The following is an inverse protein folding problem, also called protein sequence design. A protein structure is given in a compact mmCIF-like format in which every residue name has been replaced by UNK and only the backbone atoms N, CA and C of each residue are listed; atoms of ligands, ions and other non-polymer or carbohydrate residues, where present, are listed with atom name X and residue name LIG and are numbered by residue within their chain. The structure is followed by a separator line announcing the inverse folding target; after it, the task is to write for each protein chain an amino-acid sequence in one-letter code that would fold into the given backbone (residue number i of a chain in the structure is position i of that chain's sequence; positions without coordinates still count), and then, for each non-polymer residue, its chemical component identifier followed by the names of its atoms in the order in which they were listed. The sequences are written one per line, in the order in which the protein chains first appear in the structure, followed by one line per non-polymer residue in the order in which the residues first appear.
data_IF_943045987515
#
_entry.id   IF_943045987515
#
_cell.length_a   1.000
_cell.length_b   1.000
_cell.length_c   1.000
_cell.angle_alpha   90.00
_cell.angle_beta   90.00
_cell.angle_gamma   90.00
#
_symmetry.space_group_name_H-M   'P 1'
#
loop_
_entity.id
_entity.type
_entity.pdbx_description
1 polymer ?
#
# COMPACT_ATOMS: atom_id res chain seq x y z
N UNK A 1 -14.54 -42.51 24.84
CA UNK A 1 -14.24 -42.18 24.47
C UNK A 1 -13.77 -41.36 23.35
N UNK A 2 -14.47 -41.47 23.55
CA UNK A 2 -14.17 -40.52 23.22
C UNK A 2 -14.28 -39.29 22.37
N UNK A 3 -14.43 -39.65 22.42
CA UNK A 3 -14.32 -39.10 21.39
C UNK A 3 -13.94 -38.06 21.03
N UNK A 4 -14.64 -37.86 21.27
CA UNK A 4 -14.61 -37.63 20.73
C UNK A 4 -14.36 -36.78 20.27
N UNK A 5 -14.39 -36.48 20.53
CA UNK A 5 -14.23 -35.61 19.68
C UNK A 5 -14.40 -34.95 19.31
N UNK A 6 -14.52 -35.52 18.95
CA UNK A 6 -14.32 -35.01 18.86
C UNK A 6 -14.58 -34.51 18.02
N UNK A 7 -14.45 -34.33 18.28
CA UNK A 7 -14.79 -33.66 17.94
C UNK A 7 -14.33 -33.25 17.04
N UNK A 8 -14.93 -33.10 17.40
CA UNK A 8 -14.62 -32.29 17.34
C UNK A 8 -14.74 -31.93 16.53
N UNK A 9 -15.00 -32.34 16.86
CA UNK A 9 -14.10 -31.54 17.04
C UNK A 9 -14.76 -30.96 15.75
N UNK A 10 -14.39 -31.29 16.13
CA UNK A 10 -14.95 -30.91 15.55
C UNK A 10 -15.00 -30.41 15.23
N UNK A 11 -15.17 -30.45 15.25
CA UNK A 11 -15.14 -30.14 14.84
C UNK A 11 -15.84 -29.17 14.06
N UNK A 12 -16.17 -29.17 13.99
CA UNK A 12 -16.00 -28.71 13.70
C UNK A 12 -16.51 -28.18 12.97
N UNK A 13 -16.65 -28.42 13.17
CA UNK A 13 -16.27 -28.17 13.12
C UNK A 13 -16.44 -27.26 12.13
N UNK A 14 -17.00 -27.61 12.28
CA UNK A 14 -16.79 -26.84 11.96
C UNK A 14 -17.41 -26.71 11.34
N UNK A 15 -17.61 -26.23 10.82
CA UNK A 15 -17.90 -25.46 10.45
C UNK A 15 -18.37 -24.93 9.76
N UNK A 16 -18.37 -25.37 9.77
CA UNK A 16 -18.80 -24.28 9.39
C UNK A 16 -18.91 -24.36 9.17
N UNK A 17 -19.07 -24.30 8.87
CA UNK A 17 -19.17 -23.47 8.54
C UNK A 17 -19.89 -23.27 8.15
N UNK A 18 -19.81 -23.36 7.91
CA UNK A 18 -19.04 -22.65 7.93
C UNK A 18 -19.78 -22.05 7.59
N UNK A 19 -19.92 -21.60 7.37
CA UNK A 19 -19.23 -21.24 7.21
C UNK A 19 -19.71 -20.40 7.00
N UNK A 20 -19.46 -20.45 7.06
CA UNK A 20 -19.05 -19.86 6.59
C UNK A 20 -19.13 -19.33 6.00
N UNK A 21 -19.48 -19.36 6.26
CA UNK A 21 -20.02 -18.05 6.40
C UNK A 21 -19.50 -17.34 5.37
N UNK A 22 -19.97 -16.79 5.32
CA UNK A 22 -19.62 -15.96 3.83
C UNK A 22 -19.20 -14.89 3.93
N UNK A 23 -18.37 -14.77 2.78
CA UNK A 23 -17.73 -13.17 2.81
C UNK A 23 -18.71 -12.11 2.74
N UNK A 24 -18.20 -10.79 3.55
CA UNK A 24 -19.62 -10.11 3.87
C UNK A 24 -18.84 -8.51 3.69
N UNK A 25 -17.84 -8.28 2.72
CA UNK A 25 -17.11 -7.31 2.44
C UNK A 25 -18.02 -7.13 1.19
N UNK A 26 -18.31 -5.85 0.84
CA UNK A 26 -18.45 -5.46 0.23
C UNK A 26 -17.69 -4.38 -0.22
N UNK A 27 -16.38 -4.99 -1.50
CA UNK A 27 -15.41 -4.61 -2.21
C UNK A 27 -16.11 -3.13 -2.73
N UNK A 28 -16.84 -3.12 -3.35
CA UNK A 28 -17.62 -1.34 -3.87
C UNK A 28 -17.52 -0.72 -2.64
N UNK A 29 -17.54 -0.85 -2.15
CA UNK A 29 -17.83 0.47 -0.73
C UNK A 29 -16.45 0.28 -0.05
N UNK A 30 -15.67 -0.08 -0.26
CA UNK A 30 -14.21 -0.49 0.56
C UNK A 30 -12.93 0.48 -0.27
N UNK A 31 -12.51 1.64 0.59
CA UNK A 31 -11.63 1.97 0.03
C UNK A 31 -10.18 1.14 0.42
N UNK A 32 -9.88 0.98 -1.04
CA UNK A 32 -8.43 0.68 -0.82
C UNK A 32 -7.31 1.45 -0.22
N UNK A 33 -7.18 2.18 0.24
CA UNK A 33 -6.57 2.91 1.31
C UNK A 33 -7.29 2.49 2.92
N UNK A 34 -7.77 1.84 3.02
CA UNK A 34 -8.41 1.71 4.13
C UNK A 34 -8.73 -0.02 4.65
N UNK A 35 -8.38 -0.55 3.21
CA UNK A 35 -8.66 -1.99 3.23
C UNK A 35 -7.80 -2.49 4.29
N UNK A 36 -8.53 -4.14 4.68
CA UNK A 36 -7.75 -4.25 5.96
C UNK A 36 -7.01 -5.53 5.25
N UNK A 37 -5.70 -6.00 6.50
CA UNK A 37 -5.10 -7.45 6.24
C UNK A 37 -6.57 -8.61 5.40
N UNK A 38 -7.36 -8.82 6.89
CA UNK A 38 -8.35 -9.68 6.58
C UNK A 38 -8.80 -9.65 5.35
N UNK A 39 -9.46 -8.24 5.06
CA UNK A 39 -10.33 -7.82 3.55
C UNK A 39 -9.39 -8.75 2.47
N UNK A 40 -8.13 -8.54 2.19
CA UNK A 40 -7.46 -9.03 1.54
C UNK A 40 -7.25 -10.73 1.25
N UNK A 41 -7.22 -10.97 2.41
CA UNK A 41 -7.52 -12.42 2.56
C UNK A 41 -8.58 -12.89 1.75
N UNK A 42 -9.53 -12.19 2.32
CA UNK A 42 -11.13 -12.70 2.09
C UNK A 42 -10.98 -12.62 0.42
N UNK A 43 -10.26 -11.38 -0.07
CA UNK A 43 -10.98 -10.55 -1.41
C UNK A 43 -9.64 -12.04 -2.44
N UNK A 44 -8.96 -12.70 -1.81
CA UNK A 44 -7.88 -13.88 -2.55
C UNK A 44 -6.63 -14.14 -2.26
N UNK A 45 -5.95 -12.97 -1.81
CA UNK A 45 -4.81 -13.18 -1.59
C UNK A 45 -4.16 -14.01 -0.27
N UNK A 46 -3.05 -14.31 -0.65
CA UNK A 46 -2.34 -15.34 0.55
C UNK A 46 -1.96 -13.89 1.39
N UNK A 47 -1.32 -14.69 2.73
CA UNK A 47 -0.73 -13.93 4.08
C UNK A 47 0.62 -12.85 3.58
N UNK A 48 1.23 -13.40 2.41
CA UNK A 48 2.49 -12.58 1.91
C UNK A 48 2.21 -11.37 1.50
N UNK A 49 1.18 -11.80 0.24
CA UNK A 49 0.96 -10.91 -0.30
C UNK A 49 0.02 -9.88 0.41
N UNK A 50 -1.11 -10.17 1.25
CA UNK A 50 -1.77 -9.39 2.17
C UNK A 50 -0.81 -8.38 2.55
N UNK A 51 0.34 -8.98 3.56
CA UNK A 51 1.21 -8.13 4.41
C UNK A 51 2.19 -7.18 3.45
N UNK A 52 2.78 -7.36 2.12
CA UNK A 52 3.24 -6.50 1.55
C UNK A 52 2.70 -5.68 0.95
N UNK A 53 0.99 -5.48 0.91
CA UNK A 53 0.13 -4.40 0.53
C UNK A 53 0.43 -3.57 1.24
N UNK A 54 -0.11 -4.17 2.42
CA UNK A 54 -0.44 -2.82 3.72
C UNK A 54 0.78 -2.82 4.28
N UNK A 55 2.59 -2.98 4.06
CA UNK A 55 3.11 -2.68 4.06
C UNK A 55 3.87 -1.39 3.13
N UNK A 56 3.73 -1.61 2.02
CA UNK A 56 4.09 -1.20 1.06
C UNK A 56 2.78 0.30 1.19
N UNK A 57 1.66 0.09 1.22
CA UNK A 57 0.74 1.29 1.61
C UNK A 57 0.94 1.86 2.75
N UNK A 58 1.61 1.35 3.67
CA UNK A 58 2.21 2.13 4.62
C UNK A 58 3.01 3.14 4.67
N UNK A 59 4.13 2.51 3.96
CA UNK A 59 5.44 2.98 3.55
C UNK A 59 5.44 4.34 3.01
N UNK A 60 4.17 4.14 1.96
CA UNK A 60 4.28 4.91 0.73
C UNK A 60 3.17 6.14 1.73
N UNK A 61 2.46 6.31 2.55
CA UNK A 61 1.68 7.22 3.08
C UNK A 61 0.01 7.20 2.43
N UNK A 62 -0.46 5.57 1.93
CA UNK A 62 -1.47 5.98 1.46
C UNK A 62 -1.09 5.57 -0.52
N UNK A 63 -2.22 4.82 -0.99
CA UNK A 63 -1.92 5.24 -2.23
C UNK A 63 -2.99 6.64 -2.82
N UNK A 64 -2.05 7.09 -4.06
CA UNK A 64 -2.56 8.44 -4.55
C UNK A 64 -3.43 7.77 -5.89
N UNK A 65 -2.79 6.84 -6.45
CA UNK A 65 -3.26 5.38 -7.76
C UNK A 65 -3.34 4.68 -7.57
N UNK A 66 -4.58 3.95 -7.90
CA UNK A 66 -4.68 2.22 -7.60
C UNK A 66 -3.90 1.41 -8.36
N UNK A 67 -3.19 2.25 -9.32
CA UNK A 67 -2.20 1.32 -10.51
C UNK A 67 -0.83 1.19 -9.31
N UNK A 68 -0.72 1.92 -8.25
CA UNK A 68 0.63 1.96 -7.91
C UNK A 68 0.83 0.48 -6.52
N UNK A 69 -0.53 -0.28 -6.72
CA UNK A 69 -0.71 -1.35 -6.03
C UNK A 69 0.24 -2.75 -6.72
N UNK A 70 0.09 -2.04 -8.00
CA UNK A 70 0.72 -3.47 -8.89
C UNK A 70 2.07 -3.04 -8.57
N UNK A 71 3.04 -2.13 -8.34
CA UNK A 71 4.20 -2.05 -7.62
C UNK A 71 4.44 -3.05 -6.57
N UNK A 72 3.40 -3.52 -5.63
CA UNK A 72 3.80 -4.01 -4.52
C UNK A 72 4.48 -5.54 -4.70
N UNK A 73 5.39 -5.61 -3.90
CA UNK A 73 6.39 -7.05 -3.90
C UNK A 73 5.48 -7.92 -3.73
N UNK A 74 5.51 -8.88 -4.54
CA UNK A 74 5.26 -10.14 -4.85
C UNK A 74 3.54 -10.66 -4.86
N UNK A 75 3.36 -9.10 -5.63
CA UNK A 75 1.82 -9.40 -5.54
C UNK A 75 1.29 -10.23 -6.98
N UNK A 76 0.25 -10.82 -7.02
CA UNK A 76 -0.31 -11.83 -7.58
C UNK A 76 -1.11 -10.71 -8.90
N UNK A 77 -0.28 -10.16 -9.81
CA UNK A 77 -0.87 -8.86 -10.57
C UNK A 77 -1.93 -9.05 -11.05
N UNK A 78 -3.07 -10.11 -11.44
CA UNK A 78 -4.19 -10.36 -11.88
C UNK A 78 -4.85 -10.44 -10.92
N UNK A 79 -4.79 -10.66 -9.86
CA UNK A 79 -5.36 -10.81 -8.60
C UNK A 79 -5.52 -9.01 -8.40
N UNK A 80 -5.10 -8.54 -8.12
CA UNK A 80 -4.34 -7.13 -7.93
C UNK A 80 -5.37 -6.41 -8.70
N UNK A 81 -5.61 -6.54 -10.03
CA UNK A 81 -6.44 -5.78 -11.30
C UNK A 81 -7.78 -6.24 -10.99
N UNK A 82 -8.04 -7.51 -10.23
CA UNK A 82 -9.27 -7.28 -9.94
C UNK A 82 -9.59 -6.64 -8.94
N UNK A 83 -9.11 -6.86 -8.47
CA UNK A 83 -9.31 -5.63 -6.79
C UNK A 83 -9.15 -4.10 -6.90
N UNK A 84 -8.88 -3.48 -7.50
CA UNK A 84 -8.55 -2.47 -8.25
C UNK A 84 -9.68 -2.13 -9.17
N UNK A 85 -10.43 -3.18 -9.91
CA UNK A 85 -11.54 -3.25 -10.47
C UNK A 85 -13.03 -3.37 -9.70
N UNK A 86 -12.60 -3.30 -8.66
CA UNK A 86 -13.76 -3.66 -7.90
C UNK A 86 -13.77 -2.92 -6.35
N UNK A 87 -13.04 -1.63 -6.23
CA UNK A 87 -12.82 -1.34 -4.97
C UNK A 87 -12.75 -0.09 -5.28
N UNK A 88 -12.88 0.96 -4.64
CA UNK A 88 -12.28 2.79 -5.20
C UNK A 88 -11.06 3.07 -4.09
N UNK A 89 -10.75 4.07 -4.47
CA UNK A 89 -9.71 4.59 -4.19
C UNK A 89 -10.11 6.18 -3.62
N UNK A 90 -9.62 6.19 -2.44
CA UNK A 90 -10.20 7.97 -1.72
C UNK A 90 -8.64 8.13 -1.50
N UNK A 91 -7.96 9.48 -1.78
CA UNK A 91 -6.24 9.33 -1.76
C UNK A 91 -6.68 10.92 -0.96
N UNK A 92 -7.66 11.33 -0.53
CA UNK A 92 -7.26 12.69 0.41
C UNK A 92 -6.97 12.85 1.44
N UNK A 93 -6.79 11.63 2.12
CA UNK A 93 -5.86 11.66 3.03
C UNK A 93 -4.28 11.44 3.16
N UNK A 94 -3.89 11.17 1.86
CA UNK A 94 -2.61 10.53 1.51
C UNK A 94 -0.90 12.06 2.28
N UNK A 95 -0.85 12.15 2.91
CA UNK A 95 0.60 12.54 3.37
C UNK A 95 1.07 13.06 2.35
N UNK A 96 1.00 14.52 2.04
CA UNK A 96 2.09 15.08 1.10
C UNK A 96 2.67 16.26 1.59
N UNK A 97 4.17 16.32 1.41
CA UNK A 97 4.59 17.77 1.20
C UNK A 97 5.64 18.31 0.67
N UNK A 98 5.99 19.99 0.73
CA UNK A 98 6.82 20.35 -0.18
C UNK A 98 8.10 19.97 -0.13
N UNK A 99 8.96 19.45 -1.36
CA UNK A 99 10.20 18.84 -1.17
C UNK A 99 11.07 19.86 0.08
N UNK A 100 11.03 21.02 -0.22
CA UNK A 100 11.55 21.88 0.26
C UNK A 100 11.29 21.85 1.98
N UNK A 101 10.44 21.04 2.59
CA UNK A 101 9.53 21.16 3.98
C UNK A 101 9.66 19.46 4.26
N UNK A 102 9.66 18.54 3.34
CA UNK A 102 9.71 16.91 3.71
C UNK A 102 10.63 16.73 4.97
N UNK A 103 10.02 16.23 6.10
CA UNK A 103 11.15 15.84 7.03
C UNK A 103 11.91 14.75 6.52
N UNK A 104 13.02 14.67 7.08
CA UNK A 104 14.31 14.38 6.69
C UNK A 104 13.79 12.83 7.19
N UNK A 105 13.22 12.15 7.64
CA UNK A 105 13.16 10.86 8.21
C UNK A 105 11.88 10.22 7.37
N UNK A 106 11.10 11.14 6.71
CA UNK A 106 10.07 10.73 5.72
C UNK A 106 10.91 10.72 4.32
N UNK A 107 11.83 11.56 4.22
CA UNK A 107 12.45 11.28 2.63
C UNK A 107 13.51 9.88 2.85
N UNK A 108 13.97 9.78 3.96
CA UNK A 108 14.70 8.65 4.05
C UNK A 108 13.95 7.17 3.71
N UNK A 109 12.73 7.15 4.35
CA UNK A 109 12.00 6.32 4.41
C UNK A 109 10.97 5.71 3.50
N UNK A 110 10.32 6.67 2.82
CA UNK A 110 9.56 6.86 1.99
C UNK A 110 9.80 6.07 0.75
N UNK A 111 9.46 4.81 -0.32
CA UNK A 111 9.74 3.70 -1.10
C UNK A 111 10.34 4.91 -2.60
N UNK A 112 9.32 5.77 -2.45
CA UNK A 112 10.03 6.69 -3.99
C UNK A 112 10.99 7.99 -3.73
N UNK A 113 11.42 8.15 -2.28
CA UNK A 113 12.20 8.82 -2.03
C UNK A 113 13.59 8.66 -1.68
N UNK A 114 13.48 7.42 -0.66
CA UNK A 114 14.46 6.89 0.19
C UNK A 114 16.18 7.27 -1.01
N UNK A 115 15.82 6.58 -2.21
CA UNK A 115 17.02 6.98 -3.00
C UNK A 115 17.91 8.09 -3.47
N UNK A 116 16.65 9.37 -3.28
CA UNK A 116 17.36 10.36 -3.55
C UNK A 116 17.10 11.22 -1.99
N UNK A 117 16.80 10.97 -1.11
CA UNK A 117 16.69 11.59 -0.15
C UNK A 117 18.11 12.49 0.86
N UNK A 118 19.18 11.66 0.26
CA UNK A 118 20.22 12.60 0.88
C UNK A 118 20.72 13.83 0.05
N UNK A 119 20.66 13.49 -0.96
CA UNK A 119 20.93 14.86 -2.28
C UNK A 119 19.68 15.98 -2.24
N UNK A 120 18.56 15.30 -2.27
CA UNK A 120 16.95 16.37 -1.66
C UNK A 120 17.77 16.71 -0.38
N UNK A 121 18.17 16.37 0.41
CA UNK A 121 18.40 17.28 1.94
C UNK A 121 19.52 18.27 1.62
N UNK A 122 20.87 17.98 1.08
CA UNK A 122 21.76 18.58 0.50
C UNK A 122 21.61 19.64 -0.43
N UNK A 123 20.65 19.79 -1.46
CA UNK A 123 20.40 20.64 -2.57
C UNK A 123 19.11 21.83 -2.08
N UNK A 124 18.46 21.20 -1.03
CA UNK A 124 17.29 21.95 -0.56
C UNK A 124 18.11 22.87 0.03
N UNK A 125 19.01 23.19 0.21
CA UNK A 125 19.83 23.73 1.08
C UNK A 125 19.94 25.36 0.46
N UNK A 126 20.27 25.22 -0.32
CA UNK A 126 20.68 26.18 -1.52
C UNK A 126 20.07 26.76 -2.48
N UNK A 127 19.11 25.58 -2.90
CA UNK A 127 17.84 25.71 -3.76
C UNK A 127 16.45 25.79 -3.16
N UNK A 128 15.60 27.06 -3.48
CA UNK A 128 14.64 27.32 -3.46
C UNK A 128 13.35 26.69 -4.44
N UNK A 129 13.97 26.05 -5.27
CA UNK A 129 12.64 25.74 -6.14
C UNK A 129 12.94 24.41 -6.37
N UNK A 130 11.66 23.71 -6.45
CA UNK A 130 11.73 21.93 -6.75
C UNK A 130 12.33 21.29 -8.18
N UNK A 131 11.85 22.44 -8.83
CA UNK A 131 12.39 22.07 -10.34
C UNK A 131 14.00 22.14 -10.20
N UNK A 132 14.73 23.27 -9.55
CA UNK A 132 16.15 23.21 -9.58
C UNK A 132 16.98 21.85 -9.02
N UNK A 133 16.03 21.29 -7.67
CA UNK A 133 16.37 20.02 -7.18
C UNK A 133 16.83 19.16 -7.80
N UNK A 134 15.39 18.42 -8.70
CA UNK A 134 15.05 17.62 -9.82
C UNK A 134 16.26 17.72 -10.65
N UNK A 135 16.51 18.98 -11.21
CA UNK A 135 17.40 18.84 -12.06
C UNK A 135 19.10 18.38 -11.80
N UNK A 136 19.11 18.88 -10.10
CA UNK A 136 20.64 19.19 -9.59
C UNK A 136 21.00 17.33 -9.37
N UNK A 137 20.16 16.56 -8.87
CA UNK A 137 19.92 15.44 -8.39
C UNK A 137 19.86 14.81 -9.36
N UNK A 138 19.50 15.17 -10.91
CA UNK A 138 19.48 14.12 -11.94
C UNK A 138 18.53 13.38 -11.80
N UNK A 139 17.35 13.41 -11.48
CA UNK A 139 16.53 12.20 -11.21
C UNK A 139 15.80 11.73 -12.54
N UNK A 140 15.52 10.50 -13.11
CA UNK A 140 15.00 9.86 -13.37
C UNK A 140 13.04 10.41 -13.19
N UNK A 141 13.20 10.64 -14.91
CA UNK A 141 12.01 11.03 -15.41
C UNK A 141 10.96 9.93 -14.53
N UNK A 142 10.81 8.91 -14.30
CA UNK A 142 9.70 8.01 -13.79
C UNK A 142 10.16 7.88 -12.76
N UNK A 143 11.37 8.31 -12.02
CA UNK A 143 11.25 8.47 -10.59
C UNK A 143 10.57 9.82 -10.00
N UNK A 144 11.11 11.00 -11.08
CA UNK A 144 10.44 12.36 -10.42
C UNK A 144 9.09 11.94 -10.97
N UNK A 145 8.62 11.47 -11.80
CA UNK A 145 6.95 11.40 -11.62
C UNK A 145 6.60 10.91 -10.47
N UNK A 146 7.07 10.05 -10.04
CA UNK A 146 6.48 9.21 -8.64
C UNK A 146 6.83 9.61 -7.04
N UNK A 147 7.72 10.78 -7.52
CA UNK A 147 7.48 11.70 -6.44
C UNK A 147 6.64 12.54 -6.02
N UNK A 148 6.17 12.87 -7.08
CA UNK A 148 5.74 14.48 -7.03
C UNK A 148 4.34 13.97 -6.53
N UNK A 149 3.85 12.51 -6.93
CA UNK A 149 2.64 11.95 -6.61
C UNK A 149 2.60 12.41 -4.83
N UNK A 150 3.16 12.90 -4.04
CA UNK A 150 3.52 12.99 -2.86
C UNK A 150 3.70 14.18 -2.62
N UNK A 151 4.19 15.55 -3.70
CA UNK A 151 4.43 16.56 -3.32
C UNK A 151 3.56 17.43 -3.17
N UNK A 152 3.08 18.70 -2.51
CA UNK A 152 2.38 19.29 -2.43
C UNK A 152 2.34 20.57 -3.42
#
# INVERSE_FOLDING_TARGET
IKLNLTQKTSENTAQNPPEKAKPTTDFSKTDLNKITFQQLIEFGFDEKSAASFIGFRNKLGGFVKSSQILETYNIDKNLAEKLINASPLNNMNVQKFSLLDAPEDWLKNHPYFRYYANKIIYYRISFPKESTIFEKMKAKPEDEAKMRLYLK
#
